data_IF_809783872778
#
_entry.id   IF_809783872778
#
_cell.length_a   1.000
_cell.length_b   1.000
_cell.length_c   1.000
_cell.angle_alpha   90.00
_cell.angle_beta   90.00
_cell.angle_gamma   90.00
#
_symmetry.space_group_name_H-M   'P 1'
#
loop_
_entity.id
_entity.type
_entity.pdbx_description
1 polymer ?
#
# COMPACT_ATOMS: atom_id res chain seq x y z
N UNK A 1 -7.11 -4.32 23.17
CA UNK A 1 -5.69 -4.09 22.65
C UNK A 1 -5.66 -3.24 21.50
N UNK A 2 -4.85 -1.90 22.48
CA UNK A 2 -4.59 -0.87 21.56
C UNK A 2 -2.99 -0.61 20.56
N UNK A 3 -3.65 -1.58 19.49
CA UNK A 3 -2.47 -1.24 18.42
C UNK A 3 -2.73 -1.10 17.73
N UNK A 4 -1.90 -0.74 16.85
CA UNK A 4 -2.26 0.42 15.23
C UNK A 4 -0.84 -0.37 14.25
N UNK A 5 -0.90 -0.92 13.22
CA UNK A 5 -0.63 -1.29 12.29
C UNK A 5 -0.32 0.00 11.06
N UNK A 6 1.22 0.66 10.97
CA UNK A 6 1.12 1.86 10.05
C UNK A 6 1.71 1.15 8.55
N UNK A 7 0.79 0.99 7.53
CA UNK A 7 1.62 0.35 6.33
C UNK A 7 1.88 1.63 5.50
N UNK A 8 3.09 2.14 5.29
CA UNK A 8 3.60 3.41 4.19
C UNK A 8 3.40 2.70 3.12
N UNK A 9 3.56 3.00 2.09
CA UNK A 9 3.07 2.32 0.58
C UNK A 9 2.83 2.95 -0.29
N UNK A 10 2.72 2.88 -1.57
CA UNK A 10 2.85 3.30 -3.05
C UNK A 10 2.09 2.34 -3.67
N UNK A 11 0.59 2.38 -4.15
CA UNK A 11 -0.11 1.27 -4.84
C UNK A 11 0.82 0.58 -5.94
N UNK A 12 1.73 1.47 -6.94
CA UNK A 12 1.74 1.28 -7.98
C UNK A 12 3.42 0.55 -7.74
N UNK A 13 4.34 0.68 -6.37
CA UNK A 13 5.24 0.29 -6.23
C UNK A 13 5.30 -1.28 -6.17
N UNK A 14 5.99 -2.04 -6.88
CA UNK A 14 6.25 -3.41 -6.77
C UNK A 14 6.76 -3.52 -5.63
N UNK A 15 7.18 -3.40 -4.69
CA UNK A 15 7.73 -3.66 -3.52
C UNK A 15 6.88 -3.91 -2.18
N UNK A 16 5.53 -2.73 -2.33
CA UNK A 16 4.36 -2.37 -1.47
C UNK A 16 3.46 -3.53 -2.00
N UNK A 17 3.89 -4.08 -2.92
CA UNK A 17 3.21 -4.88 -3.80
C UNK A 17 3.25 -6.23 -2.56
N UNK A 18 4.33 -6.97 -2.82
CA UNK A 18 4.76 -7.50 -2.51
C UNK A 18 4.96 -7.88 -0.90
N UNK A 19 5.12 -6.25 -0.25
CA UNK A 19 4.32 -6.85 1.64
C UNK A 19 2.64 -6.54 1.80
N UNK A 20 2.28 -5.86 0.79
CA UNK A 20 0.45 -6.23 1.22
C UNK A 20 0.07 -7.59 2.11
N UNK A 21 0.35 -9.16 1.72
CA UNK A 21 0.45 -9.74 1.89
C UNK A 21 0.15 -10.31 3.34
N UNK A 22 1.92 -9.51 3.71
CA UNK A 22 2.21 -9.65 5.26
C UNK A 22 1.01 -8.45 6.43
N UNK A 23 0.76 -7.60 5.92
CA UNK A 23 -0.52 -6.44 6.51
C UNK A 23 -1.86 -7.62 6.44
N UNK A 24 -2.26 -8.08 4.97
CA UNK A 24 -3.48 -9.32 5.33
C UNK A 24 -3.24 -10.23 6.33
N UNK A 25 -1.99 -10.59 6.61
CA UNK A 25 -2.26 -11.81 7.45
C UNK A 25 -1.61 -11.52 9.15
N UNK A 26 -1.38 -10.06 9.08
CA UNK A 26 -1.78 -9.50 10.69
C UNK A 26 -2.71 -9.03 11.07
N UNK A 27 -3.65 -8.27 9.66
CA UNK A 27 -4.89 -8.27 10.05
C UNK A 27 -5.95 -8.99 10.25
N UNK A 28 -5.96 -10.52 9.60
CA UNK A 28 -6.37 -11.46 10.01
C UNK A 28 -6.06 -12.29 11.25
N UNK A 29 -4.74 -12.40 11.49
CA UNK A 29 -4.54 -12.49 13.52
C UNK A 29 -5.26 -11.51 13.98
N UNK A 30 -4.92 -10.40 14.04
CA UNK A 30 -5.75 -9.87 14.49
C UNK A 30 -6.78 -8.73 14.49
N UNK A 31 -7.96 -9.06 14.62
CA UNK A 31 -8.78 -8.32 13.59
C UNK A 31 -9.27 -7.00 14.21
N UNK A 32 -9.02 -6.62 15.52
CA UNK A 32 -9.10 -5.56 16.56
C UNK A 32 -8.00 -4.41 16.25
N UNK A 33 -6.77 -4.88 15.49
CA UNK A 33 -5.85 -3.64 15.21
C UNK A 33 -6.21 -2.72 14.09
N UNK A 34 -5.94 -1.64 14.63
CA UNK A 34 -6.30 -0.62 13.54
C UNK A 34 -5.45 -0.51 13.00
N UNK A 35 -5.35 -0.21 11.53
CA UNK A 35 -5.09 -0.74 10.11
C UNK A 35 -5.08 1.37 9.75
N UNK A 36 -3.82 1.41 10.15
CA UNK A 36 -3.41 2.92 8.75
C UNK A 36 -2.61 2.72 7.53
N UNK A 37 -3.29 2.52 6.41
CA UNK A 37 -2.64 2.39 5.22
C UNK A 37 -2.54 3.56 4.63
N UNK A 38 -1.25 4.15 5.00
CA UNK A 38 -0.49 5.44 4.50
C UNK A 38 -0.05 5.28 2.97
N UNK A 39 -0.96 5.99 1.71
CA UNK A 39 -0.06 6.04 0.29
C UNK A 39 0.81 6.81 0.39
N UNK A 40 2.01 7.21 0.08
CA UNK A 40 2.78 8.47 -0.23
C UNK A 40 3.28 8.75 -1.51
N UNK A 41 2.15 8.65 -2.63
CA UNK A 41 2.31 8.86 -4.00
C UNK A 41 4.04 9.09 -4.38
N UNK A 42 4.30 8.11 -4.19
CA UNK A 42 5.92 7.90 -5.03
C UNK A 42 5.90 8.20 -6.47
N UNK A 43 5.01 7.56 -7.06
CA UNK A 43 4.91 7.58 -8.48
C UNK A 43 3.71 8.20 -9.21
N UNK A 44 4.21 9.31 -9.75
CA UNK A 44 3.24 10.29 -10.06
C UNK A 44 3.25 10.62 -12.23
N UNK A 45 3.84 9.34 -12.53
CA UNK A 45 3.86 9.79 -14.08
C UNK A 45 4.89 10.23 -14.88
N UNK A 46 6.59 10.41 -13.84
CA UNK A 46 7.59 11.09 -14.01
C UNK A 46 8.19 10.07 -14.10
N UNK A 47 8.43 9.13 -13.60
CA UNK A 47 9.62 8.04 -13.58
C UNK A 47 9.53 6.71 -14.32
N UNK A 48 10.11 6.19 -15.19
CA UNK A 48 10.27 5.11 -15.57
C UNK A 48 10.30 3.53 -14.65
N UNK A 49 9.25 2.62 -14.26
CA UNK A 49 9.86 1.30 -14.34
C UNK A 49 11.14 0.59 -14.53
N UNK A 50 11.89 0.39 -13.46
CA UNK A 50 12.98 -0.29 -13.75
C UNK A 50 12.42 -2.27 -13.97
N UNK A 51 12.83 -2.92 -15.17
CA UNK A 51 12.77 -4.06 -15.28
C UNK A 51 13.12 -4.64 -14.36
N UNK A 52 14.50 -4.13 -13.91
CA UNK A 52 15.47 -5.17 -12.80
C UNK A 52 14.80 -5.37 -11.35
N UNK A 53 14.16 -4.01 -11.26
CA UNK A 53 13.75 -4.26 -9.57
C UNK A 53 12.30 -4.87 -9.66
N UNK A 54 11.03 -5.22 -10.57
CA UNK A 54 10.63 -6.22 -11.26
C UNK A 54 10.93 -7.71 -10.79
N UNK A 55 12.37 -8.15 -11.32
CA UNK A 55 12.93 -9.03 -11.57
C UNK A 55 13.80 -9.23 -10.00
N UNK A 56 13.54 -8.39 -9.40
CA UNK A 56 14.20 -8.54 -7.74
C UNK A 56 12.97 -8.55 -7.03
N UNK A 57 11.90 -8.28 -7.20
CA UNK A 57 11.13 -8.57 -6.07
C UNK A 57 10.23 -9.81 -6.98
N UNK A 58 10.30 -10.41 -7.76
CA UNK A 58 10.05 -11.89 -7.89
C UNK A 58 10.83 -12.96 -7.51
N UNK A 59 12.22 -12.39 -7.29
CA UNK A 59 13.14 -13.88 -6.72
C UNK A 59 13.13 -13.36 -4.79
N UNK A 60 12.74 -12.28 -4.78
CA UNK A 60 12.25 -12.42 -2.86
C UNK A 60 11.13 -12.43 -2.66
N UNK A 61 10.56 -12.97 -3.29
CA UNK A 61 8.75 -12.61 -2.58
C UNK A 61 8.08 -14.06 -3.55
N UNK A 62 7.57 -14.23 -2.92
CA UNK A 62 5.85 -14.85 -3.48
C UNK A 62 4.93 -14.26 -5.04
N UNK A 63 5.40 -13.07 -4.81
CA UNK A 63 4.59 -12.24 -6.34
C UNK A 63 5.00 -12.66 -7.35
N UNK A 64 4.12 -12.44 -8.25
CA UNK A 64 4.21 -12.55 -9.98
C UNK A 64 3.17 -11.61 -10.86
N UNK A 65 4.84 -10.62 -11.62
CA UNK A 65 3.77 -10.04 -12.55
C UNK A 65 3.28 -10.64 -13.62
N UNK A 66 1.97 -9.86 -14.47
CA UNK A 66 1.56 -10.28 -15.94
C UNK A 66 2.83 -9.92 -16.48
N UNK A 67 3.12 -10.95 -17.60
CA UNK A 67 3.92 -10.55 -18.63
C UNK A 67 3.49 -9.21 -19.48
N UNK A 68 2.78 -9.41 -19.58
CA UNK A 68 2.09 -7.66 -20.41
C UNK A 68 2.30 -6.55 -19.27
N UNK A 69 2.73 -6.36 -18.40
CA UNK A 69 3.38 -5.25 -17.38
C UNK A 69 5.15 -5.61 -17.08
N UNK A 70 5.88 -7.03 -17.73
CA UNK A 70 6.61 -6.70 -17.38
C UNK A 70 7.69 -6.38 -18.75
N UNK A 71 6.61 -7.16 -19.99
CA UNK A 71 7.10 -5.83 -21.32
C UNK A 71 7.12 -4.54 -21.43
N UNK A 72 7.87 -3.98 -21.75
CA UNK A 72 7.74 -2.67 -21.81
C UNK A 72 6.35 -1.89 -21.74
N UNK A 73 6.09 -1.04 -20.32
CA UNK A 73 4.68 -0.65 -20.06
C UNK A 73 5.14 0.60 -21.14
N UNK A 74 4.20 0.66 -21.73
CA UNK A 74 3.57 1.50 -22.45
C UNK A 74 3.41 3.35 -21.71
N UNK A 75 3.58 2.79 -20.34
CA UNK A 75 3.33 3.97 -19.40
C UNK A 75 3.73 4.60 -18.34
N UNK A 76 4.35 5.51 -18.22
CA UNK A 76 5.40 5.68 -16.72
C UNK A 76 3.95 5.79 -15.67
N UNK A 77 4.06 4.63 -14.80
CA UNK A 77 2.97 4.48 -13.32
C UNK A 77 2.75 6.08 -12.94
N UNK A 78 1.49 6.01 -12.50
CA UNK A 78 1.13 7.44 -11.94
C UNK A 78 -0.13 6.65 -11.32
N UNK A 79 -0.17 7.17 -9.50
CA UNK A 79 -0.50 6.78 -8.49
C UNK A 79 -1.29 7.67 -7.75
N UNK A 80 -1.50 8.77 -8.48
CA UNK A 80 -2.19 10.09 -7.97
C UNK A 80 -3.21 10.09 -7.55
N UNK A 81 -4.24 9.37 -8.22
CA UNK A 81 -5.40 9.09 -8.39
C UNK A 81 -5.62 8.21 -7.42
N UNK A 82 -4.97 7.15 -7.11
CA UNK A 82 -5.41 6.08 -6.18
C UNK A 82 -4.71 6.45 -4.92
N UNK A 83 -3.56 6.95 -4.48
CA UNK A 83 -3.60 7.68 -3.66
C UNK A 83 -4.66 8.88 -2.95
N UNK A 84 -5.67 9.15 -4.10
CA UNK A 84 -6.37 10.26 -3.50
C UNK A 84 -7.32 9.16 -2.68
N UNK A 85 -7.69 8.01 -3.83
CA UNK A 85 -8.85 7.11 -3.54
C UNK A 85 -8.69 6.12 -2.19
N UNK A 86 -7.25 5.95 -1.67
CA UNK A 86 -6.97 5.07 -0.83
C UNK A 86 -7.12 6.01 0.80
N UNK A 87 -6.50 7.15 0.38
CA UNK A 87 -6.41 8.41 1.49
C UNK A 87 -7.93 8.85 2.46
N UNK A 88 -9.14 8.09 1.03
CA UNK A 88 -10.44 8.99 1.44
C UNK A 88 -11.12 7.43 2.39
N UNK A 89 -10.47 6.33 1.37
CA UNK A 89 -10.54 5.31 2.05
C UNK A 89 -10.17 4.55 3.44
N UNK A 90 -9.00 4.91 3.38
CA UNK A 90 -8.49 5.01 5.42
C UNK A 90 -9.55 6.01 6.43
N UNK A 91 -9.69 6.89 5.88
CA UNK A 91 -10.72 7.64 6.75
C UNK A 91 -11.66 7.67 7.09
N UNK A 92 -12.79 7.38 5.78
CA UNK A 92 -14.04 7.20 5.97
C UNK A 92 -14.95 5.91 5.43
N UNK A 93 -13.44 4.63 5.11
CA UNK A 93 -14.25 3.57 4.94
C UNK A 93 -12.99 2.14 5.12
N UNK A 94 -12.48 2.66 6.33
CA UNK A 94 -11.53 2.01 6.86
C UNK A 94 -11.49 0.36 6.37
N UNK A 95 -13.00 -0.14 7.07
CA UNK A 95 -12.84 -1.73 6.53
C UNK A 95 -13.00 -1.97 5.02
N UNK A 96 -12.86 -1.54 4.21
CA UNK A 96 -12.98 -1.74 2.67
C UNK A 96 -11.57 -1.28 2.32
N UNK A 97 -10.86 -0.48 2.96
CA UNK A 97 -9.39 0.12 2.66
C UNK A 97 -8.21 -0.80 2.17
N UNK A 98 -8.15 -1.93 2.99
CA UNK A 98 -7.08 -3.12 2.66
C UNK A 98 -7.76 -3.64 1.32
N UNK A 99 -9.06 -4.15 1.44
CA UNK A 99 -9.54 -4.70 -0.06
C UNK A 99 -9.39 -4.28 -0.86
N UNK A 100 -9.97 -2.70 -1.12
CA UNK A 100 -9.35 -1.68 -2.34
C UNK A 100 -7.75 -1.77 -2.88
N UNK A 101 -7.11 -1.27 -2.03
CA UNK A 101 -5.42 -1.17 -2.00
C UNK A 101 -5.24 -2.93 -2.94
N UNK A 102 -5.77 -4.19 -2.15
CA UNK A 102 -5.19 -5.39 -3.24
C UNK A 102 -5.98 -5.41 -4.59
N UNK A 103 -7.30 -5.17 -4.63
CA UNK A 103 -8.11 -5.07 -6.16
C UNK A 103 -6.89 -3.69 -6.67
N UNK A 104 -6.45 -3.01 -6.10
CA UNK A 104 -6.07 -1.73 -6.96
C UNK A 104 -4.32 -2.36 -7.62
N UNK A 105 -3.89 -2.88 -6.26
CA UNK A 105 -2.37 -3.34 -6.94
C UNK A 105 -3.04 -4.92 -8.21
N UNK A 106 -3.63 -5.90 -7.76
CA UNK A 106 -3.68 -6.54 -8.77
C UNK A 106 -4.11 -6.10 -9.58
N UNK A 107 -5.05 -5.52 -9.94
CA UNK A 107 -5.21 -4.84 -11.11
C UNK A 107 -3.94 -4.41 -12.36
N UNK A 108 -3.63 -3.63 -11.52
CA UNK A 108 -2.07 -3.15 -11.72
C UNK A 108 -0.71 -4.16 -12.25
N UNK A 109 -0.68 -5.28 -11.59
CA UNK A 109 0.72 -6.47 -11.27
C UNK A 109 0.38 -7.14 -12.20
N UNK A 110 -1.10 -7.54 -11.96
CA UNK A 110 -1.53 -8.82 -12.98
C UNK A 110 -2.57 -8.80 -14.03
N UNK A 111 -3.05 -8.12 -13.52
CA UNK A 111 -4.02 -7.28 -15.61
C UNK A 111 -3.48 -6.43 -16.10
N UNK A 112 -2.02 -6.36 -15.83
CA UNK A 112 -1.32 -4.95 -16.27
C UNK A 112 -1.80 -3.77 -16.63
N UNK A 113 -3.53 -3.13 -16.00
CA UNK A 113 -4.06 -1.70 -16.02
C UNK A 113 -3.13 -0.70 -15.43
N UNK A 114 -2.92 0.11 -15.75
CA UNK A 114 -2.78 1.65 -15.48
C UNK A 114 -2.80 1.94 -14.12
N UNK A 115 -4.05 1.84 -13.53
CA UNK A 115 -4.78 2.21 -12.71
C UNK A 115 -4.25 3.45 -12.32
N UNK A 116 -4.58 4.42 -13.41
CA UNK A 116 -4.18 6.19 -13.13
C UNK A 116 -5.99 6.64 -13.39
N UNK A 117 -6.79 6.15 -14.14
CA UNK A 117 -8.16 7.01 -14.79
C UNK A 117 -9.31 6.51 -13.89
N UNK A 118 -10.22 7.27 -13.54
CA UNK A 118 -11.35 8.02 -12.90
C UNK A 118 -12.34 6.64 -13.21
N UNK A 119 -12.68 5.65 -14.52
CA UNK A 119 -12.99 5.18 -15.15
C UNK A 119 -12.51 3.55 -14.67
N UNK A 120 -11.05 3.09 -14.62
CA UNK A 120 -10.39 2.02 -13.92
C UNK A 120 -11.00 1.93 -12.52
N UNK A 121 -10.18 3.33 -11.60
CA UNK A 121 -10.67 3.26 -10.29
C UNK A 121 -12.24 2.94 -9.61
N UNK A 122 -13.15 3.55 -10.84
CA UNK A 122 -14.49 3.32 -10.24
C UNK A 122 -15.01 2.34 -10.37
N UNK A 123 -14.51 1.50 -11.57
CA UNK A 123 -14.81 -0.26 -11.43
C UNK A 123 -14.54 -1.07 -10.40
N UNK A 124 -13.82 -0.81 -9.72
CA UNK A 124 -13.06 -1.30 -8.46
C UNK A 124 -13.94 -0.68 -7.15
N UNK A 125 -14.34 0.76 -7.35
CA UNK A 125 -15.59 1.29 -6.11
C UNK A 125 -17.03 0.58 -6.52
N UNK A 126 -17.23 0.26 -7.87
CA UNK A 126 -18.04 -0.32 -7.78
C UNK A 126 -18.44 -1.48 -7.29
N UNK A 127 -17.22 -2.62 -7.58
CA UNK A 127 -17.16 -4.04 -7.12
C UNK A 127 -17.60 -3.96 -5.63
N UNK A 128 -16.32 -3.22 -5.38
CA UNK A 128 -16.67 -3.18 -3.26
C UNK A 128 -18.00 -2.23 -3.10
N UNK A 129 -18.96 -1.95 -3.57
CA UNK A 129 -20.22 -0.84 -3.45
C UNK A 129 -19.72 0.11 -2.28
N UNK A 130 -18.91 0.79 -3.12
CA UNK A 130 -18.27 2.10 -2.54
C UNK A 130 -18.67 3.41 -3.05
N UNK A 131 -19.10 4.64 -2.36
CA UNK A 131 -19.87 5.95 -3.32
C UNK A 131 -18.35 6.93 -3.06
N UNK A 132 -16.84 6.80 -3.35
CA UNK A 132 -16.42 8.25 -2.88
C UNK A 132 -16.85 9.36 -3.52
N UNK A 133 -16.21 10.65 -2.88
CA UNK A 133 -16.86 11.84 -3.82
C UNK A 133 -16.01 11.96 -4.74
N UNK A 134 -16.61 12.63 -5.76
CA UNK A 134 -15.98 13.17 -7.09
C UNK A 134 -14.47 13.52 -7.10
N UNK A 135 -14.27 14.40 -5.85
CA UNK A 135 -13.15 15.17 -5.31
C UNK A 135 -11.85 14.05 -5.41
N UNK A 136 -11.50 12.57 -5.13
CA UNK A 136 -11.08 12.00 -5.16
C UNK A 136 -10.23 11.11 -6.29
N UNK A 137 -11.11 11.30 -7.53
CA UNK A 137 -10.54 11.49 -9.10
C UNK A 137 -10.05 12.55 -9.65
N UNK A 138 -9.32 13.09 -9.25
CA UNK A 138 -8.69 14.33 -9.30
C UNK A 138 -7.39 13.96 -9.67
N UNK A 139 -6.86 14.05 -11.01
CA UNK A 139 -5.21 13.68 -11.39
C UNK A 139 -4.28 14.72 -11.17
N UNK A 140 -4.85 16.19 -11.05
CA UNK A 140 -4.08 17.31 -11.28
C UNK A 140 -3.71 17.60 -9.84
N UNK A 141 -3.94 16.89 -8.22
CA UNK A 141 -3.29 17.32 -7.45
C UNK A 141 -3.66 16.15 -6.34
N UNK A 142 -3.03 16.07 -5.16
CA UNK A 142 -3.63 15.17 -4.35
C UNK A 142 -4.82 15.72 -3.83
N UNK A 143 -5.55 15.06 -2.90
CA UNK A 143 -6.81 15.51 -2.85
C UNK A 143 -6.20 15.99 -0.99
N UNK A 144 -7.05 16.86 -0.08
CA UNK A 144 -6.48 17.35 1.37
C UNK A 144 -6.41 16.23 2.21
N UNK A 145 -7.27 14.96 1.92
CA UNK A 145 -6.88 13.67 3.00
C UNK A 145 -5.47 13.30 2.63
N UNK A 146 -5.32 12.94 1.30
CA UNK A 146 -4.06 12.57 0.81
C UNK A 146 -2.91 13.47 1.48
N UNK A 147 -2.57 14.82 1.20
CA UNK A 147 -2.11 15.71 1.88
C UNK A 147 -1.34 15.19 3.20
N UNK A 148 -2.76 15.13 4.28
CA UNK A 148 -2.11 15.23 5.49
C UNK A 148 -1.43 13.78 5.94
N UNK A 149 -1.88 12.29 5.03
CA UNK A 149 -1.21 11.33 4.84
C UNK A 149 0.25 11.18 4.75
N UNK A 150 0.44 12.45 3.42
CA UNK A 150 1.71 12.40 3.19
C UNK A 150 2.59 13.32 4.18
N UNK A 151 1.93 13.88 4.77
CA UNK A 151 2.49 15.22 6.29
C UNK A 151 2.36 14.23 7.17
N UNK A 152 1.84 13.28 7.66
CA UNK A 152 1.94 12.29 8.59
C UNK A 152 3.30 10.88 8.33
N UNK A 153 3.36 10.88 6.74
CA UNK A 153 3.88 10.20 6.51
C UNK A 153 5.78 10.70 7.12
N UNK A 154 5.60 12.16 6.75
CA UNK A 154 7.07 12.74 6.75
C UNK A 154 7.78 12.82 7.83
N UNK A 155 6.42 13.04 9.07
CA UNK A 155 6.94 13.14 10.07
C UNK A 155 7.49 11.89 10.60
N UNK A 156 7.36 10.82 10.41
CA UNK A 156 7.16 9.60 10.55
C UNK A 156 8.42 8.79 10.48
N UNK A 157 8.89 9.22 9.13
CA UNK A 157 10.07 9.13 8.12
C UNK A 157 11.05 9.43 9.01
N UNK A 158 11.10 10.83 9.23
CA UNK A 158 12.23 11.43 10.23
C UNK A 158 12.46 11.01 11.62
N UNK A 159 11.33 10.26 12.21
CA UNK A 159 11.40 9.52 13.42
C UNK A 159 11.93 7.83 13.66
N UNK A 160 11.53 7.44 12.13
CA UNK A 160 11.99 5.76 12.03
C UNK A 160 13.53 5.83 11.03
N UNK A 161 14.09 7.57 10.75
CA UNK A 161 15.14 7.45 10.07
C UNK A 161 15.33 7.09 8.42
N UNK A 162 14.34 6.95 7.96
CA UNK A 162 14.18 5.94 6.54
C UNK A 162 12.91 6.64 5.91
N UNK A 163 13.24 6.67 4.50
CA UNK A 163 12.55 6.80 3.73
C UNK A 163 12.09 5.96 2.71
N UNK A 164 12.61 5.24 2.98
CA UNK A 164 12.55 3.89 2.16
C UNK A 164 10.65 3.56 2.47
N UNK A 165 10.06 2.59 1.08
CA UNK A 165 9.06 2.17 0.84
C UNK A 165 9.05 0.79 0.20
N UNK A 166 8.47 -0.39 0.82
CA UNK A 166 7.49 -0.07 1.83
C UNK A 166 7.70 -0.23 3.49
N UNK A 167 6.94 0.59 4.14
CA UNK A 167 7.46 0.36 5.51
C UNK A 167 6.13 0.00 6.35
N UNK A 168 6.59 -0.83 7.14
CA UNK A 168 5.67 -1.03 7.79
C UNK A 168 5.88 -1.50 9.50
N UNK A 169 5.04 -0.94 10.04
CA UNK A 169 5.44 -0.27 11.86
C UNK A 169 4.31 -0.87 12.55
N UNK A 170 4.45 -1.04 13.76
CA UNK A 170 3.86 -1.43 14.48
C UNK A 170 3.58 -0.80 16.56
N UNK A 171 2.34 0.21 16.20
CA UNK A 171 2.34 0.87 17.20
C UNK A 171 1.77 0.66 18.50
N UNK A 172 2.29 0.16 19.49
CA UNK A 172 1.61 -0.29 20.82
C UNK A 172 1.76 0.31 21.61
N UNK A 173 0.94 0.79 22.79
CA UNK A 173 1.38 1.50 23.59
C UNK A 173 2.12 2.78 23.36
N UNK A 174 3.08 3.25 24.38
CA UNK A 174 4.28 3.67 24.04
C UNK A 174 5.38 3.31 22.75
N UNK A 175 5.24 2.55 22.21
CA UNK A 175 6.35 2.06 21.72
C UNK A 175 5.65 1.94 20.09
N UNK A 176 7.27 2.21 19.03
CA UNK A 176 7.01 2.08 18.04
C UNK A 176 7.71 1.14 17.18
N UNK A 177 7.42 0.29 16.46
CA UNK A 177 8.30 -0.98 16.18
C UNK A 177 8.48 -0.93 14.72
N UNK A 178 9.37 -0.82 13.77
CA UNK A 178 9.70 -0.59 12.24
C UNK A 178 9.79 -2.66 12.17
N UNK A 179 8.92 -3.10 12.04
CA UNK A 179 9.08 -4.52 11.26
C UNK A 179 9.66 -4.59 10.12
N UNK A 180 10.67 -5.25 9.91
CA UNK A 180 11.38 -5.52 9.55
C UNK A 180 10.74 -6.46 7.89
N UNK A 181 10.41 -6.28 7.26
CA UNK A 181 9.31 -7.14 6.13
C UNK A 181 9.78 -7.90 4.77
N UNK A 182 11.24 -7.56 5.47
CA UNK A 182 12.07 -8.29 3.97
C UNK A 182 12.03 -10.06 4.43
N UNK A 183 11.60 -9.80 5.91
CA UNK A 183 12.19 -11.57 5.93
C UNK A 183 10.99 -12.81 6.09
N UNK A 184 9.86 -11.74 5.58
CA UNK A 184 8.57 -12.71 5.54
C UNK A 184 8.04 -12.75 4.21
N UNK A 185 8.89 -12.18 2.91
CA UNK A 185 7.94 -11.88 1.95
C UNK A 185 7.68 -13.40 1.07
N UNK A 186 8.13 -14.37 1.41
CA UNK A 186 8.49 -15.60 0.69
C UNK A 186 7.04 -16.33 1.91
N UNK A 187 7.07 -15.95 3.32
CA UNK A 187 6.04 -16.71 4.03
C UNK A 187 5.32 -15.59 5.01
N UNK A 188 4.23 -14.89 4.14
CA UNK A 188 3.63 -13.56 4.77
C UNK A 188 2.97 -14.36 6.67
N UNK A 189 2.48 -15.40 6.56
CA UNK A 189 2.08 -15.79 7.63
C UNK A 189 2.90 -15.38 9.08
N UNK A 190 4.21 -16.16 8.25
CA UNK A 190 5.45 -15.99 9.45
C UNK A 190 5.65 -14.62 10.46
N UNK A 191 5.34 -13.40 9.78
CA UNK A 191 5.34 -12.29 10.33
C UNK A 191 4.40 -12.05 11.40
N UNK A 192 3.56 -12.58 11.74
CA UNK A 192 2.12 -12.77 13.09
C UNK A 192 3.32 -13.16 13.92
N UNK A 193 3.97 -14.02 14.40
CA UNK A 193 4.99 -14.64 15.45
C UNK A 193 5.82 -13.46 16.00
N UNK A 194 6.19 -12.56 14.54
CA UNK A 194 6.94 -10.97 15.26
C UNK A 194 6.21 -10.14 16.04
N UNK A 195 4.91 -9.93 15.41
CA UNK A 195 3.95 -8.74 15.92
C UNK A 195 3.90 -9.54 17.68
N UNK A 196 3.30 -10.57 17.71
CA UNK A 196 2.96 -11.53 18.19
C UNK A 196 4.17 -11.43 19.50
N UNK A 197 5.76 -11.58 19.19
CA UNK A 197 6.59 -10.93 20.45
C UNK A 197 6.74 -10.00 20.63
N UNK A 198 6.27 -8.93 19.85
CA UNK A 198 6.28 -7.24 20.37
C UNK A 198 5.73 -7.04 21.40
N UNK A 199 3.73 -7.76 21.04
CA UNK A 199 2.83 -7.11 21.85
C UNK A 199 2.95 -7.75 23.02
N UNK A 200 4.15 -8.73 23.59
CA UNK A 200 4.44 -9.11 24.74
C UNK A 200 5.34 -9.02 25.45
N UNK A 201 6.21 -7.48 24.85
CA UNK A 201 7.80 -7.32 25.06
C UNK A 201 7.13 -6.30 26.54
#
# INVERSE_FOLDING_TARGET
MNAELIFIYDSHCPWSYAATPLVEAIAQAYPDIKLNLWHCGHYQGDQTLAQALVKNVEADSNKRFASKYVEPMPFEPDSTMAANLTAWANNKANHQALELLKLIQKSHFEDALPMSSKDELMAICQQLKMSPPAKVFKDDAFSKDAEFIMQDIFDLQEVIGTQSIPALLLAFDDNLVLLNHNLYLKKPSAIVEAVKLELNA
#
